data_IF_210388597369
#
_entry.id   IF_210388597369
#
_cell.length_a   1.000
_cell.length_b   1.000
_cell.length_c   1.000
_cell.angle_alpha   90.00
_cell.angle_beta   90.00
_cell.angle_gamma   90.00
#
_symmetry.space_group_name_H-M   'P 1'
#
loop_
_entity.id
_entity.type
_entity.pdbx_description
1 polymer ?
#
# COMPACT_ATOMS: atom_id res chain seq x y z
N UNK A 1 4.09 -7.34 -3.66
CA UNK A 1 4.04 -8.17 -1.97
C UNK A 1 5.61 -9.43 -2.96
N UNK A 2 4.45 -9.91 -3.87
CA UNK A 2 4.80 -11.19 -4.14
C UNK A 2 5.68 -11.03 -4.94
N UNK A 3 7.15 -11.68 -4.88
CA UNK A 3 8.40 -11.36 -5.59
C UNK A 3 8.38 -12.19 -7.04
N UNK A 4 8.32 -13.44 -6.85
CA UNK A 4 8.33 -14.54 -7.98
C UNK A 4 7.29 -15.41 -7.32
N UNK A 5 6.16 -15.70 -8.09
CA UNK A 5 5.51 -16.65 -8.14
C UNK A 5 5.97 -18.45 -8.22
N UNK A 6 6.66 -18.56 -8.73
CA UNK A 6 7.58 -19.67 -9.30
C UNK A 6 8.49 -20.20 -7.95
N UNK A 7 8.66 -19.32 -7.25
CA UNK A 7 9.14 -19.69 -5.86
C UNK A 7 8.44 -20.20 -5.23
N UNK A 8 8.87 -20.93 -4.08
CA UNK A 8 7.81 -21.39 -2.71
C UNK A 8 7.85 -20.95 -1.77
N UNK A 9 6.76 -20.16 -0.68
CA UNK A 9 6.99 -19.61 1.08
C UNK A 9 8.39 -19.65 1.31
N UNK A 10 8.45 -21.01 1.67
CA UNK A 10 10.19 -21.43 2.39
C UNK A 10 10.97 -20.55 0.97
N UNK A 11 10.96 -20.82 -0.27
CA UNK A 11 11.94 -20.50 -1.03
C UNK A 11 12.12 -18.45 -1.22
N UNK A 12 11.28 -17.82 -0.71
CA UNK A 12 11.10 -16.41 -0.55
C UNK A 12 9.93 -16.07 -1.66
N UNK A 13 9.22 -16.86 -1.71
CA UNK A 13 7.64 -16.05 -2.77
C UNK A 13 7.83 -14.67 -1.98
N UNK A 14 7.52 -14.68 -0.64
CA UNK A 14 7.20 -13.41 -0.39
C UNK A 14 8.59 -12.95 0.62
N UNK A 15 9.57 -12.25 0.43
CA UNK A 15 10.18 -11.23 1.12
C UNK A 15 10.19 -11.45 2.88
N UNK A 16 10.98 -11.55 3.06
CA UNK A 16 11.15 -12.10 4.77
C UNK A 16 9.81 -12.90 5.36
N UNK A 17 9.44 -13.76 4.81
CA UNK A 17 8.54 -14.78 5.12
C UNK A 17 9.00 -16.06 4.58
N UNK A 18 10.06 -16.51 5.17
CA UNK A 18 11.22 -17.32 4.15
C UNK A 18 11.69 -18.16 5.37
N UNK A 19 12.62 -19.25 5.09
CA UNK A 19 13.32 -19.86 6.06
C UNK A 19 14.34 -19.09 6.65
N UNK A 20 14.87 -17.97 6.11
CA UNK A 20 15.71 -17.02 6.61
C UNK A 20 15.53 -16.38 7.96
N UNK A 21 13.87 -16.28 8.14
CA UNK A 21 13.26 -15.78 9.07
C UNK A 21 12.15 -16.87 9.75
N UNK A 22 13.27 -17.33 11.15
CA UNK A 22 12.45 -18.56 11.43
C UNK A 22 11.13 -17.84 11.68
N UNK A 23 10.99 -17.29 12.84
CA UNK A 23 9.59 -16.58 13.63
C UNK A 23 8.52 -16.75 12.56
N UNK A 24 8.43 -16.16 11.26
CA UNK A 24 7.29 -16.01 10.48
C UNK A 24 7.21 -17.25 9.49
N UNK A 25 8.51 -18.34 9.18
CA UNK A 25 8.62 -19.41 9.04
C UNK A 25 8.13 -21.06 9.22
N UNK A 26 7.97 -20.44 10.98
CA UNK A 26 7.30 -21.53 11.81
C UNK A 26 5.79 -21.14 11.74
N UNK A 27 5.29 -19.81 11.78
CA UNK A 27 3.66 -19.73 11.72
C UNK A 27 3.74 -19.90 10.09
N UNK A 28 3.91 -20.03 8.60
CA UNK A 28 3.61 -20.39 8.01
C UNK A 28 3.59 -21.68 7.61
N UNK A 29 4.33 -23.01 8.55
CA UNK A 29 4.25 -23.99 8.57
C UNK A 29 3.09 -24.35 9.32
N UNK A 30 3.30 -23.92 10.63
CA UNK A 30 1.39 -24.06 11.22
C UNK A 30 0.17 -23.50 10.55
N UNK A 31 0.47 -22.72 9.82
CA UNK A 31 -0.74 -22.44 8.76
C UNK A 31 -0.52 -23.54 7.49
N UNK A 32 -0.10 -24.16 6.99
CA UNK A 32 0.05 -25.02 6.04
C UNK A 32 -0.28 -26.54 6.69
N UNK A 33 0.28 -26.70 7.89
CA UNK A 33 -0.27 -28.39 8.52
C UNK A 33 -2.10 -27.51 8.91
N UNK A 34 -2.41 -26.66 9.38
CA UNK A 34 -3.61 -26.69 9.66
C UNK A 34 -4.99 -26.44 8.00
N UNK A 35 -4.34 -25.54 7.13
CA UNK A 35 -4.80 -25.75 6.09
C UNK A 35 -4.43 -26.27 5.08
N UNK A 36 -3.97 -27.84 5.16
CA UNK A 36 -3.29 -28.66 4.45
C UNK A 36 -2.89 -28.01 2.93
N UNK A 37 -2.09 -27.04 3.14
CA UNK A 37 -1.03 -26.55 1.71
C UNK A 37 0.33 -27.21 1.78
N UNK A 38 1.12 -27.22 0.77
CA UNK A 38 2.29 -27.71 0.63
C UNK A 38 3.31 -26.19 1.08
N UNK A 39 3.84 -25.72 2.15
CA UNK A 39 4.83 -24.43 2.12
C UNK A 39 6.18 -24.47 1.36
N UNK A 40 6.33 -25.89 0.60
CA UNK A 40 7.30 -25.90 -0.34
C UNK A 40 7.19 -25.79 -1.77
N UNK A 41 5.36 -26.08 -2.22
CA UNK A 41 5.56 -26.02 -3.51
C UNK A 41 5.60 -24.36 -4.11
N UNK A 42 5.30 -24.20 -5.41
CA UNK A 42 5.47 -22.88 -5.96
C UNK A 42 4.08 -21.95 -5.95
N UNK A 43 4.60 -20.86 -5.14
CA UNK A 43 3.19 -19.99 -5.07
C UNK A 43 2.02 -19.70 -6.03
N UNK A 44 2.40 -19.93 -7.35
CA UNK A 44 1.45 -19.91 -8.04
C UNK A 44 0.40 -21.40 -8.53
N UNK A 45 1.20 -22.36 -7.56
CA UNK A 45 0.49 -23.44 -7.72
C UNK A 45 -0.62 -23.66 -6.72
N UNK A 46 -0.12 -22.71 -5.39
CA UNK A 46 -1.32 -22.76 -4.69
C UNK A 46 -2.51 -22.69 -4.71
N UNK A 47 -3.91 -23.33 -4.17
CA UNK A 47 -5.16 -22.49 -4.48
C UNK A 47 -5.48 -21.15 -3.56
N UNK A 48 -6.65 -21.02 -4.56
CA UNK A 48 -7.14 -19.03 -4.37
C UNK A 48 -7.38 -19.14 -2.76
N UNK A 49 -7.72 -19.92 -1.86
CA UNK A 49 -8.03 -19.72 -0.78
C UNK A 49 -6.67 -19.97 0.08
N UNK A 50 -6.26 -20.37 -0.18
CA UNK A 50 -4.32 -20.14 0.39
C UNK A 50 -3.86 -19.40 0.30
N UNK A 51 -3.66 -18.52 -0.78
CA UNK A 51 -3.07 -17.34 -1.10
C UNK A 51 -4.28 -16.21 -0.35
N UNK A 52 -5.83 -16.30 -0.33
CA UNK A 52 -6.26 -15.67 0.41
C UNK A 52 -5.84 -15.25 1.83
N UNK A 53 -5.66 -16.81 2.46
CA UNK A 53 -5.35 -16.61 3.59
C UNK A 53 -3.68 -16.31 4.04
N UNK A 54 -3.11 -16.51 3.50
CA UNK A 54 -2.09 -16.18 3.87
C UNK A 54 -1.55 -14.62 3.20
N UNK A 55 -2.32 -13.86 2.80
CA UNK A 55 -1.84 -12.02 2.42
C UNK A 55 -2.85 -12.09 3.51
N UNK A 56 -4.34 -12.29 3.66
CA UNK A 56 -5.03 -11.57 4.22
C UNK A 56 -5.43 -12.37 5.85
N UNK A 57 -5.28 -13.16 6.22
CA UNK A 57 -5.16 -13.81 7.45
C UNK A 57 -6.74 -14.69 7.30
N UNK A 58 -6.66 -15.60 8.49
CA UNK A 58 -7.68 -16.27 8.85
C UNK A 58 -8.97 -16.40 9.31
N UNK A 59 -9.39 -14.66 9.50
CA UNK A 59 -10.28 -14.18 10.06
C UNK A 59 -10.35 -13.84 11.32
N UNK A 60 -11.59 -14.88 11.85
CA UNK A 60 -11.68 -15.08 12.76
C UNK A 60 -10.82 -16.78 13.92
N UNK A 61 -10.71 -17.33 12.56
CA UNK A 61 -10.32 -18.73 13.06
C UNK A 61 -9.07 -19.02 13.52
N UNK A 62 -9.26 -19.35 15.08
CA UNK A 62 -8.10 -19.71 15.42
C UNK A 62 -7.50 -21.32 15.12
N UNK A 63 -6.05 -20.68 15.54
CA UNK A 63 -5.25 -21.66 14.32
C UNK A 63 -3.97 -21.72 15.32
N UNK A 64 -3.68 -23.05 15.23
CA UNK A 64 -2.54 -23.60 16.71
C UNK A 64 -0.85 -23.37 16.13
N UNK A 65 -0.37 -22.17 16.24
CA UNK A 65 0.83 -22.01 16.01
C UNK A 65 2.04 -22.54 17.04
N UNK A 66 2.65 -23.07 16.66
CA UNK A 66 4.38 -23.84 17.39
C UNK A 66 5.15 -22.66 17.28
N UNK A 67 6.00 -22.02 18.21
CA UNK A 67 6.57 -21.09 18.37
C UNK A 67 7.75 -22.00 19.70
N UNK A 68 8.83 -21.76 18.63
CA UNK A 68 10.46 -22.59 19.49
C UNK A 68 10.63 -21.51 19.65
N UNK A 69 11.47 -21.16 20.95
CA UNK A 69 12.51 -20.32 21.37
C UNK A 69 13.85 -20.70 20.96
N UNK A 70 14.99 -19.80 21.29
CA UNK A 70 16.42 -20.01 20.93
C UNK A 70 16.60 -21.21 21.59
N UNK A 71 16.11 -21.77 23.11
CA UNK A 71 16.42 -23.02 23.91
C UNK A 71 16.47 -24.35 23.49
N UNK A 72 15.10 -24.27 22.32
CA UNK A 72 14.32 -25.44 21.62
C UNK A 72 13.42 -25.89 22.49
N UNK A 73 12.24 -24.86 23.64
CA UNK A 73 11.35 -25.18 24.07
C UNK A 73 10.20 -24.52 23.03
N UNK A 74 9.47 -25.61 22.88
CA UNK A 74 8.10 -25.25 21.81
C UNK A 74 7.02 -24.26 22.61
N UNK A 75 6.36 -23.75 22.77
CA UNK A 75 5.50 -23.09 23.29
C UNK A 75 4.28 -23.12 22.04
N UNK A 76 3.06 -23.64 22.37
CA UNK A 76 1.54 -23.56 21.61
C UNK A 76 1.02 -22.29 22.07
N UNK A 77 0.13 -21.52 20.87
CA UNK A 77 -0.30 -20.51 21.01
C UNK A 77 -1.78 -21.07 19.91
N UNK A 78 -2.33 -20.21 20.37
CA UNK A 78 -3.98 -20.24 19.21
C UNK A 78 -4.77 -18.85 19.46
N UNK A 79 -4.58 -18.63 18.19
CA UNK A 79 -5.01 -17.21 17.98
C UNK A 79 -5.39 -17.01 16.31
N UNK A 80 -6.12 -16.49 15.43
CA UNK A 80 -6.30 -16.10 14.27
C UNK A 80 -4.60 -15.97 13.50
N UNK A 81 -4.64 -16.02 12.36
CA UNK A 81 -3.46 -15.63 11.70
C UNK A 81 -3.72 -14.22 11.09
N UNK A 82 -3.33 -13.06 11.27
CA UNK A 82 -3.17 -11.51 10.69
C UNK A 82 -3.19 -11.69 9.55
N UNK A 83 -2.79 -12.08 8.60
CA UNK A 83 -2.24 -12.19 7.20
C UNK A 83 -0.62 -11.73 7.35
N UNK A 84 -0.28 -11.46 6.50
CA UNK A 84 1.26 -11.08 5.69
C UNK A 84 1.10 -9.60 5.27
N UNK A 85 -0.23 -9.50 4.39
CA UNK A 85 -0.19 -7.80 4.34
C UNK A 85 -0.59 -7.27 5.66
N UNK A 86 -1.61 -7.23 6.45
CA UNK A 86 -1.69 -6.73 7.87
C UNK A 86 -0.91 -6.06 8.60
N UNK A 87 0.21 -7.75 8.72
CA UNK A 87 0.95 -7.73 9.61
C UNK A 87 2.31 -6.35 9.20
N UNK A 88 2.28 -6.70 7.70
CA UNK A 88 3.40 -5.76 7.45
C UNK A 88 2.97 -4.32 7.38
N UNK A 89 1.46 -4.04 7.29
CA UNK A 89 0.64 -2.81 7.35
C UNK A 89 1.11 -1.95 8.66
N UNK A 90 0.73 -2.91 9.80
CA UNK A 90 0.43 -2.59 11.43
C UNK A 90 2.04 -2.43 11.83
N UNK A 91 2.70 -2.94 11.30
CA UNK A 91 4.55 -3.29 11.32
C UNK A 91 4.74 -1.38 11.12
N UNK A 92 4.42 -1.22 9.74
CA UNK A 92 4.87 -0.22 8.61
C UNK A 92 4.11 0.95 10.11
N UNK A 93 2.89 1.19 10.78
CA UNK A 93 2.52 2.42 11.14
C UNK A 93 2.93 2.14 12.94
N UNK A 94 3.52 1.11 13.60
CA UNK A 94 3.39 0.82 14.57
C UNK A 94 4.80 0.70 14.90
N UNK A 95 5.85 0.42 13.82
CA UNK A 95 7.60 0.34 14.64
C UNK A 95 7.98 1.81 14.91
N UNK A 96 8.69 1.95 15.99
CA UNK A 96 9.49 2.98 16.08
C UNK A 96 10.69 3.13 15.89
N UNK A 97 10.98 1.62 15.23
CA UNK A 97 12.49 1.84 14.16
C UNK A 97 12.30 2.65 12.63
N UNK A 98 13.44 3.40 12.47
CA UNK A 98 13.48 3.69 11.49
C UNK A 98 13.88 2.66 10.09
N UNK A 99 14.87 2.01 10.53
CA UNK A 99 15.01 1.26 9.50
C UNK A 99 14.45 0.09 9.54
N UNK A 100 13.55 -0.59 9.90
CA UNK A 100 12.10 -1.50 9.84
C UNK A 100 11.29 -0.67 8.96
N UNK A 101 11.04 0.24 9.31
CA UNK A 101 10.00 1.73 8.25
C UNK A 101 10.31 1.91 7.15
N UNK A 102 11.95 1.70 6.81
CA UNK A 102 12.39 2.26 5.52
C UNK A 102 12.28 1.04 4.60
N UNK A 103 12.64 -0.25 5.29
CA UNK A 103 12.49 -1.54 4.65
C UNK A 103 11.29 -2.13 3.93
N UNK A 104 10.30 -1.37 4.78
CA UNK A 104 8.28 -1.97 4.99
C UNK A 104 7.97 -0.72 3.25
N UNK A 105 8.72 0.21 3.91
CA UNK A 105 8.17 1.25 2.71
C UNK A 105 8.58 0.44 1.35
N UNK A 106 9.47 0.07 0.89
CA UNK A 106 9.56 -0.69 -0.29
C UNK A 106 8.68 -1.10 -0.64
N UNK A 107 7.32 -1.96 0.08
CA UNK A 107 6.36 -2.04 -0.36
C UNK A 107 5.40 -1.45 -0.68
N UNK A 108 5.10 -0.13 -0.24
CA UNK A 108 3.98 0.63 -0.49
C UNK A 108 4.59 1.37 -1.87
N UNK A 109 3.29 1.68 -2.69
CA UNK A 109 3.08 2.12 -3.64
C UNK A 109 1.98 3.50 -3.33
N UNK A 110 2.25 4.85 -4.22
CA UNK A 110 1.47 5.64 -4.24
C UNK A 110 0.58 5.80 -4.89
N UNK A 111 -0.28 6.01 -4.28
CA UNK A 111 -2.26 6.06 -4.89
C UNK A 111 -2.82 7.27 -4.76
N UNK A 112 -3.75 7.85 -6.01
CA UNK A 112 -4.31 8.95 -5.60
C UNK A 112 -5.12 8.71 -4.70
N UNK A 113 -5.43 9.66 -3.67
CA UNK A 113 -6.03 9.87 -2.43
C UNK A 113 -7.47 9.44 -2.77
N UNK A 114 -8.32 8.58 -2.47
CA UNK A 114 -9.65 8.95 -2.79
C UNK A 114 -10.84 9.57 -2.34
N UNK A 115 -10.33 10.21 -1.29
CA UNK A 115 -11.27 11.68 -0.98
C UNK A 115 -10.95 12.92 -1.82
N UNK A 116 -9.65 13.52 -2.63
CA UNK A 116 -9.57 14.27 -3.06
C UNK A 116 -8.79 14.15 -4.52
N UNK A 117 -8.96 12.86 -4.85
CA UNK A 117 -8.40 12.54 -6.13
C UNK A 117 -7.21 12.64 -6.88
N UNK A 118 -6.02 12.60 -5.76
CA UNK A 118 -4.98 13.43 -5.70
C UNK A 118 -4.40 15.00 -5.68
N UNK A 119 -5.68 15.56 -5.47
CA UNK A 119 -5.45 17.08 -5.77
C UNK A 119 -4.86 17.72 -4.61
N UNK A 120 -5.28 17.11 -3.54
CA UNK A 120 -4.56 17.41 -2.16
C UNK A 120 -5.87 18.73 -1.51
N UNK A 121 -6.84 18.98 -2.22
CA UNK A 121 -7.39 20.06 -1.87
C UNK A 121 -8.88 19.48 -1.09
N UNK A 122 -9.14 20.59 -0.04
CA UNK A 122 -10.76 19.90 0.22
C UNK A 122 -11.67 20.42 -0.65
N UNK A 123 -12.67 20.17 -0.69
CA UNK A 123 -13.75 19.91 -1.74
C UNK A 123 -14.37 20.99 -2.08
N UNK A 124 -14.53 22.05 -1.11
CA UNK A 124 -14.45 23.43 -1.78
C UNK A 124 -13.99 24.16 -2.23
N UNK A 125 -12.74 23.98 -2.33
CA UNK A 125 -11.38 24.74 -3.17
C UNK A 125 -11.36 24.02 -4.35
N UNK A 126 -11.45 22.57 -4.53
CA UNK A 126 -11.89 22.00 -5.66
C UNK A 126 -12.85 22.74 -6.57
N UNK A 127 -13.84 23.12 -5.97
CA UNK A 127 -15.54 24.12 -6.30
C UNK A 127 -14.58 25.41 -6.95
N UNK A 128 -13.43 25.54 -6.93
CA UNK A 128 -13.25 26.65 -7.55
C UNK A 128 -12.85 26.92 -8.73
N UNK A 129 -13.74 27.46 -9.62
CA UNK A 129 -13.28 27.87 -11.36
C UNK A 129 -12.83 29.48 -11.95
N UNK A 130 -11.85 28.72 -13.00
CA UNK A 130 -11.65 30.53 -13.63
C UNK A 130 -12.28 29.76 -15.00
N UNK A 131 -13.14 30.64 -15.57
CA UNK A 131 -13.58 30.10 -17.41
C UNK A 131 -13.96 28.85 -17.27
N UNK A 132 -14.83 28.22 -16.30
CA UNK A 132 -15.16 27.01 -16.44
C UNK A 132 -14.16 25.76 -16.26
N UNK A 133 -12.95 26.04 -16.35
CA UNK A 133 -12.07 24.88 -15.53
C UNK A 133 -11.59 25.25 -13.93
N UNK A 134 -11.67 23.80 -13.39
CA UNK A 134 -11.15 24.04 -11.56
C UNK A 134 -10.27 24.09 -11.61
N UNK A 135 -9.92 24.58 -9.84
CA UNK A 135 -8.59 24.84 -9.95
C UNK A 135 -7.66 24.04 -10.16
N UNK A 136 -7.94 22.14 -9.30
CA UNK A 136 -6.81 21.96 -9.62
C UNK A 136 -6.81 21.04 -10.67
N UNK A 137 -7.62 20.91 -11.78
CA UNK A 137 -6.80 20.96 -13.20
C UNK A 137 -5.83 22.01 -14.06
N UNK A 138 -5.89 23.41 -13.67
CA UNK A 138 -4.94 24.13 -13.62
C UNK A 138 -3.64 24.03 -13.22
N UNK A 139 -3.92 23.46 -12.13
CA UNK A 139 -2.71 22.87 -11.24
C UNK A 139 -1.74 21.91 -12.01
N UNK A 140 -2.39 20.90 -12.42
CA UNK A 140 -1.87 19.87 -13.02
C UNK A 140 -1.78 19.86 -14.54
N UNK A 141 -1.93 21.10 -14.85
CA UNK A 141 -1.59 21.19 -16.46
C UNK A 141 0.23 21.05 -16.17
N UNK A 142 0.56 20.96 -17.98
CA UNK A 142 1.92 21.10 -17.95
C UNK A 142 1.96 22.23 -18.20
N UNK A 143 3.58 23.25 -17.96
CA UNK A 143 3.74 24.51 -18.39
C UNK A 143 3.30 25.44 -19.44
N UNK A 144 3.28 24.46 -20.59
CA UNK A 144 3.03 25.02 -21.85
C UNK A 144 1.28 25.24 -21.80
N UNK A 145 0.48 24.26 -21.37
CA UNK A 145 -0.72 24.30 -21.47
C UNK A 145 -1.19 25.13 -20.41
N UNK A 146 -0.65 25.11 -19.26
CA UNK A 146 -1.04 26.55 -18.56
C UNK A 146 -0.68 27.79 -18.86
N UNK A 147 0.08 27.72 -19.95
CA UNK A 147 0.99 29.19 -20.47
C UNK A 147 -0.35 29.36 -21.56
N UNK A 148 -1.03 28.67 -22.65
CA UNK A 148 -2.08 28.24 -23.59
C UNK A 148 -3.33 29.28 -22.62
N UNK A 149 -3.38 28.08 -21.64
CA UNK A 149 -4.30 28.82 -20.88
C UNK A 149 -4.80 30.10 -20.59
N UNK A 150 -3.47 30.64 -19.69
CA UNK A 150 -3.88 32.11 -19.20
C UNK A 150 -3.63 32.99 -20.33
N UNK A 151 -2.77 32.44 -21.59
CA UNK A 151 -2.91 33.96 -22.72
C UNK A 151 -4.38 33.69 -23.59
N UNK A 152 -5.11 32.76 -23.47
CA UNK A 152 -6.74 32.38 -24.05
C UNK A 152 -7.70 32.88 -23.15
N UNK A 153 -7.28 33.55 -21.82
CA UNK A 153 -8.12 33.37 -20.83
C UNK A 153 -8.88 35.35 -20.65
N UNK A 154 -10.10 34.70 -21.35
CA UNK A 154 -11.07 36.00 -21.33
C UNK A 154 -11.87 36.54 -20.24
N UNK A 155 -11.32 37.52 -19.29
CA UNK A 155 -11.85 37.67 -18.60
C UNK A 155 -13.05 39.29 -18.81
N UNK A 156 -13.97 39.61 -18.21
CA UNK A 156 -14.68 41.06 -18.57
C UNK A 156 -14.78 41.31 -17.08
N UNK A 157 -15.18 42.95 -17.18
CA UNK A 157 -15.49 43.81 -16.27
C UNK A 157 -14.25 43.62 -14.83
N UNK A 158 -14.62 43.71 -13.60
CA UNK A 158 -13.79 44.37 -12.85
C UNK A 158 -13.16 42.98 -12.33
N UNK A 159 -13.44 41.35 -12.56
CA UNK A 159 -12.29 40.30 -13.00
C UNK A 159 -11.00 40.56 -13.54
N UNK A 160 -11.47 41.38 -15.05
CA UNK A 160 -10.10 41.41 -15.66
C UNK A 160 -9.37 42.92 -15.35
N UNK A 161 -9.82 43.94 -14.64
CA UNK A 161 -8.96 44.72 -13.81
C UNK A 161 -8.19 43.97 -12.54
N UNK A 162 -8.99 43.20 -12.09
CA UNK A 162 -8.14 42.87 -11.38
C UNK A 162 -6.97 41.80 -11.59
N UNK A 163 -7.26 41.22 -12.35
CA UNK A 163 -6.48 39.86 -12.93
C UNK A 163 -5.04 40.17 -14.15
N UNK A 164 -5.46 41.42 -14.49
CA UNK A 164 -4.74 41.97 -15.58
C UNK A 164 -2.81 42.30 -14.95
N UNK A 165 -2.70 42.66 -13.64
CA UNK A 165 -1.72 42.68 -12.65
C UNK A 165 -1.05 40.93 -12.91
N UNK A 166 -2.23 40.10 -12.46
CA UNK A 166 -1.18 38.85 -12.25
C UNK A 166 -1.17 38.60 -13.22
N UNK A 167 -1.53 38.55 -14.48
CA UNK A 167 -1.19 38.03 -15.80
C UNK A 167 -0.06 38.15 -16.33
N UNK A 168 0.41 39.44 -16.45
CA UNK A 168 1.32 40.31 -16.70
C UNK A 168 2.69 39.66 -16.06
N UNK A 169 2.50 38.68 -15.17
CA UNK A 169 3.78 37.87 -14.05
C UNK A 169 3.95 36.63 -14.94
N UNK A 170 2.85 36.35 -15.25
CA UNK A 170 2.65 34.86 -15.62
C UNK A 170 3.18 34.60 -17.28
#
# INVERSE_FOLDING_TARGET
>A
VIQNPELSLAGGAIRGWDRRNFYYFQMLKSLADHYKFDVEAPWGSLSANVHKVVLYGSGKENIEFKYMNDRGDTSIRRHPFEGVLHNMERRYKETESSAVREELAKFISNRPCASCEGTRLRREARHVYVENTPLPAISDMSIGHAMEFFNNLKLAGQRAKIAEKILKEI
#
